data_IF_467702023520
#
_entry.id   IF_467702023520
#
_cell.length_a   1.000
_cell.length_b   1.000
_cell.length_c   1.000
_cell.angle_alpha   90.00
_cell.angle_beta   90.00
_cell.angle_gamma   90.00
#
_symmetry.space_group_name_H-M   'P 1'
#
loop_
_entity.id
_entity.type
_entity.pdbx_description
1 polymer ?
#
# COMPACT_ATOMS: atom_id res chain seq x y z
N UNK A 1 -24.90 16.08 47.21
CA UNK A 1 -23.43 16.47 47.51
C UNK A 1 -22.32 15.52 47.07
N UNK A 2 -22.80 14.18 46.84
CA UNK A 2 -21.81 12.75 46.61
C UNK A 2 -22.02 12.67 45.15
N UNK A 3 -23.12 13.06 44.60
CA UNK A 3 -23.33 12.79 42.99
C UNK A 3 -22.26 13.77 42.39
N UNK A 4 -21.94 14.88 42.38
CA UNK A 4 -21.32 15.84 41.45
C UNK A 4 -19.91 15.49 41.53
N UNK A 5 -19.40 14.75 43.07
CA UNK A 5 -17.60 13.82 42.75
C UNK A 5 -17.77 13.17 42.07
N UNK A 6 -18.59 12.14 42.10
CA UNK A 6 -18.41 10.82 40.88
C UNK A 6 -18.32 11.32 39.96
N UNK A 7 -19.49 12.31 39.21
CA UNK A 7 -19.52 13.45 37.84
C UNK A 7 -18.18 13.52 37.79
N UNK A 8 -17.36 14.36 38.78
CA UNK A 8 -16.39 15.08 38.37
C UNK A 8 -15.25 14.01 38.37
N UNK A 9 -14.62 12.65 39.19
CA UNK A 9 -14.00 11.77 38.44
C UNK A 9 -14.02 11.08 37.07
N UNK A 10 -15.55 10.78 36.68
CA UNK A 10 -15.91 10.20 35.90
C UNK A 10 -15.16 11.14 34.47
N UNK A 11 -15.69 12.48 34.78
CA UNK A 11 -14.76 13.46 33.50
C UNK A 11 -13.65 13.48 33.67
N UNK A 12 -12.81 13.85 34.90
CA UNK A 12 -11.42 14.27 34.74
C UNK A 12 -10.92 12.38 34.34
N UNK A 13 -11.29 11.46 34.29
CA UNK A 13 -10.65 10.20 33.63
C UNK A 13 -11.43 9.89 32.64
N UNK A 14 -12.61 10.33 31.99
CA UNK A 14 -12.53 10.10 30.41
C UNK A 14 -11.82 11.69 29.74
N UNK A 15 -11.78 12.37 30.08
CA UNK A 15 -10.70 13.26 29.97
C UNK A 15 -9.12 13.00 29.93
N UNK A 16 -8.45 12.05 31.24
CA UNK A 16 -7.45 11.46 30.56
C UNK A 16 -7.08 10.58 29.55
N UNK A 17 -8.09 9.91 29.63
CA UNK A 17 -8.07 9.03 28.39
C UNK A 17 -8.16 9.65 26.88
N UNK A 18 -8.94 10.50 26.73
CA UNK A 18 -9.38 11.36 25.79
C UNK A 18 -7.55 11.72 25.02
N UNK A 19 -6.86 12.52 25.68
CA UNK A 19 -5.80 12.80 25.65
C UNK A 19 -4.80 12.07 25.37
N UNK A 20 -4.70 10.37 26.04
CA UNK A 20 -3.84 9.29 25.73
C UNK A 20 -4.37 8.65 24.43
N UNK A 21 -5.58 8.60 24.09
CA UNK A 21 -5.76 8.58 22.85
C UNK A 21 -5.55 9.01 21.86
N UNK A 22 -5.81 10.21 21.66
CA UNK A 22 -5.40 11.28 20.86
C UNK A 22 -3.91 11.27 20.54
N UNK A 23 -2.78 11.16 21.66
CA UNK A 23 -1.57 10.90 21.46
C UNK A 23 -1.45 9.65 21.05
N UNK A 24 -2.17 8.35 21.65
CA UNK A 24 -1.85 7.37 20.24
C UNK A 24 -2.45 7.14 18.76
N UNK A 25 -3.92 7.94 18.77
CA UNK A 25 -3.80 8.15 17.22
C UNK A 25 -2.67 8.88 16.47
N UNK A 26 -2.08 10.08 16.99
CA UNK A 26 -1.55 11.07 16.81
C UNK A 26 -0.13 10.15 16.12
N UNK A 27 0.40 9.41 17.32
CA UNK A 27 1.87 8.70 17.22
C UNK A 27 2.00 6.82 16.06
N UNK A 28 0.42 6.76 15.92
CA UNK A 28 0.02 5.77 15.21
C UNK A 28 -0.21 6.09 13.29
N UNK A 29 -0.71 7.57 13.65
CA UNK A 29 -0.90 8.13 12.12
C UNK A 29 0.47 8.64 11.88
N UNK A 30 1.37 9.13 12.48
CA UNK A 30 2.96 9.31 12.07
C UNK A 30 3.20 8.07 11.50
N UNK A 31 3.86 7.02 12.36
CA UNK A 31 3.98 5.62 11.77
C UNK A 31 3.39 5.16 10.77
N UNK A 32 2.04 5.36 10.18
CA UNK A 32 1.72 4.92 8.92
C UNK A 32 2.15 5.69 8.05
N UNK A 33 1.73 6.83 7.64
CA UNK A 33 2.43 7.99 7.05
C UNK A 33 4.30 8.22 7.11
N UNK A 34 4.82 7.77 8.05
CA UNK A 34 6.15 7.13 7.88
C UNK A 34 6.38 6.09 6.96
N UNK A 35 6.13 5.25 7.37
CA UNK A 35 6.16 3.76 6.27
C UNK A 35 5.38 3.94 4.97
N UNK A 36 4.38 4.98 4.88
CA UNK A 36 3.31 5.25 4.07
C UNK A 36 4.82 6.12 2.44
N UNK A 37 5.61 7.06 3.65
CA UNK A 37 6.24 7.74 2.20
C UNK A 37 7.61 6.91 1.79
N UNK A 38 7.77 6.08 2.76
CA UNK A 38 9.10 5.04 2.38
C UNK A 38 8.57 4.60 1.27
N UNK A 39 7.38 3.41 1.49
CA UNK A 39 7.15 2.34 0.73
C UNK A 39 6.34 3.35 -0.63
N UNK A 40 6.13 4.21 -0.76
CA UNK A 40 5.50 5.23 -2.12
C UNK A 40 7.44 5.62 -2.49
N UNK A 41 8.62 6.25 -2.09
CA UNK A 41 9.67 6.30 -2.88
C UNK A 41 10.08 4.59 -3.60
N UNK A 42 10.12 4.16 -2.70
CA UNK A 42 10.62 2.95 -2.95
C UNK A 42 10.00 2.02 -4.12
N UNK A 43 8.65 2.37 -4.04
CA UNK A 43 7.82 2.19 -5.10
C UNK A 43 7.78 2.87 -6.32
N UNK A 44 8.74 4.41 -6.16
CA UNK A 44 8.81 4.90 -7.39
C UNK A 44 10.30 4.19 -7.74
N UNK A 45 10.88 4.14 -6.97
CA UNK A 45 12.43 3.80 -7.22
C UNK A 45 12.72 2.40 -7.82
N UNK A 46 11.54 1.24 -7.65
CA UNK A 46 11.44 0.27 -8.24
C UNK A 46 10.91 0.61 -9.28
N UNK A 47 10.18 1.29 -9.87
CA UNK A 47 9.13 1.69 -11.62
C UNK A 47 10.37 2.59 -12.15
N UNK A 48 11.46 2.90 -11.52
CA UNK A 48 12.07 3.78 -12.55
C UNK A 48 13.58 2.63 -12.56
N UNK A 49 13.81 1.70 -12.15
CA UNK A 49 14.27 0.44 -12.27
C UNK A 49 13.28 -0.02 -13.19
N UNK A 50 12.59 -0.37 -13.38
CA UNK A 50 11.86 -1.44 -14.28
C UNK A 50 11.86 -0.90 -15.44
N UNK A 51 11.50 0.64 -15.56
CA UNK A 51 11.63 1.56 -17.23
C UNK A 51 13.16 1.32 -17.41
N UNK A 52 13.96 1.53 -16.93
CA UNK A 52 15.19 1.68 -17.08
C UNK A 52 15.82 0.02 -17.81
N UNK A 53 15.46 -1.24 -16.73
CA UNK A 53 15.77 -2.17 -17.33
C UNK A 53 14.81 -2.83 -18.47
N UNK A 54 13.77 -2.40 -18.93
CA UNK A 54 13.02 -2.54 -19.91
C UNK A 54 13.97 -1.81 -21.03
N UNK A 55 14.23 -0.51 -20.96
CA UNK A 55 14.84 0.08 -22.46
C UNK A 55 16.35 -0.68 -22.34
N UNK A 56 17.12 -0.94 -20.94
CA UNK A 56 18.25 -2.00 -21.31
C UNK A 56 17.91 -3.07 -22.44
N UNK A 57 16.85 -4.16 -21.96
CA UNK A 57 16.38 -5.05 -22.63
C UNK A 57 16.19 -4.71 -23.96
N UNK A 58 15.63 -3.55 -24.00
CA UNK A 58 15.00 -3.23 -25.76
C UNK A 58 16.49 -2.66 -26.58
N UNK A 59 17.60 -2.57 -26.11
CA UNK A 59 18.36 -1.81 -26.91
C UNK A 59 19.70 -2.93 -27.15
N UNK A 60 19.53 -4.50 -26.21
CA UNK A 60 19.46 -5.67 -26.59
C UNK A 60 18.88 -6.83 -27.68
N UNK A 61 17.87 -6.28 -27.93
CA UNK A 61 16.77 -6.83 -28.41
C UNK A 61 16.69 -6.27 -30.03
N UNK A 62 17.27 -5.02 -30.41
CA UNK A 62 17.87 -3.94 -31.39
C UNK A 62 18.90 -4.74 -32.10
N UNK A 63 19.80 -5.01 -31.42
CA UNK A 63 20.87 -5.01 -31.70
C UNK A 63 21.31 -6.46 -32.17
N UNK A 64 20.40 -7.48 -31.80
CA UNK A 64 19.64 -8.91 -32.16
C UNK A 64 18.72 -8.95 -33.39
N UNK A 65 17.80 -8.19 -33.52
CA UNK A 65 17.04 -8.08 -34.77
C UNK A 65 17.59 -7.12 -35.68
N UNK A 66 19.11 -6.54 -35.72
CA UNK A 66 19.53 -6.14 -36.84
C UNK A 66 19.03 -4.92 -36.83
N UNK A 67 17.90 -4.30 -36.15
CA UNK A 67 16.85 -2.97 -35.98
C UNK A 67 16.68 -1.97 -35.55
N UNK A 68 17.00 -0.60 -35.40
CA UNK A 68 17.09 0.02 -34.58
C UNK A 68 15.97 0.33 -33.78
N UNK A 69 14.82 0.15 -33.91
CA UNK A 69 13.23 0.17 -33.42
C UNK A 69 12.26 -0.86 -32.80
N UNK A 70 12.57 -2.11 -33.23
CA UNK A 70 11.76 -3.07 -32.76
C UNK A 70 12.09 -3.45 -31.42
N UNK A 71 13.28 -3.78 -30.78
CA UNK A 71 13.60 -3.99 -29.62
C UNK A 71 12.40 -2.48 -28.56
N UNK A 72 12.01 -1.52 -28.89
CA UNK A 72 11.32 -1.02 -27.87
C UNK A 72 9.69 -1.03 -28.38
N UNK A 73 9.26 -1.12 -29.76
CA UNK A 73 8.21 -2.33 -29.73
C UNK A 73 7.75 -3.26 -28.78
N UNK A 74 8.62 -4.17 -28.74
CA UNK A 74 8.86 -5.26 -27.70
C UNK A 74 8.54 -4.73 -26.67
N UNK A 75 8.80 -3.95 -26.32
CA UNK A 75 9.25 -3.43 -24.39
C UNK A 75 8.18 -2.94 -24.40
N UNK A 76 7.27 -2.18 -25.17
CA UNK A 76 5.85 -1.48 -25.41
C UNK A 76 5.00 -2.51 -25.29
N UNK A 77 4.92 -3.57 -26.12
CA UNK A 77 4.02 -4.43 -25.87
C UNK A 77 4.17 -5.47 -24.89
N UNK A 78 4.87 -5.56 -24.05
CA UNK A 78 4.84 -6.41 -22.60
C UNK A 78 4.93 -5.09 -21.43
N UNK A 79 4.59 -3.93 -21.86
CA UNK A 79 3.83 -3.15 -20.70
C UNK A 79 2.70 -3.07 -20.79
N UNK A 80 2.23 -3.24 -22.21
CA UNK A 80 0.97 -2.95 -22.45
C UNK A 80 0.26 -4.31 -21.66
N UNK A 81 1.14 -5.33 -21.98
CA UNK A 81 0.38 -7.08 -21.44
C UNK A 81 0.31 -6.58 -19.90
N UNK A 82 1.12 -6.02 -18.95
CA UNK A 82 1.07 -6.24 -17.80
C UNK A 82 0.15 -5.24 -17.70
N UNK A 83 -0.36 -3.92 -18.13
CA UNK A 83 -1.75 -3.15 -18.16
C UNK A 83 -2.96 -3.86 -18.22
N UNK A 84 -3.10 -4.79 -18.90
CA UNK A 84 -4.03 -5.89 -19.10
C UNK A 84 -4.08 -6.46 -18.19
N UNK A 85 -3.22 -7.31 -17.86
CA UNK A 85 -3.21 -8.52 -16.42
C UNK A 85 -4.04 -7.13 -15.30
N UNK A 86 -3.38 -6.37 -15.24
CA UNK A 86 -3.38 -5.76 -13.72
C UNK A 86 -4.95 -5.08 -13.93
N UNK A 87 -5.40 -4.86 -14.68
CA UNK A 87 -6.89 -3.84 -15.10
C UNK A 87 -7.86 -5.18 -15.12
N UNK A 88 -7.02 -6.74 -15.84
CA UNK A 88 -8.05 -8.03 -15.26
C UNK A 88 -8.07 -8.29 -13.81
N UNK A 89 -7.08 -8.43 -13.29
CA UNK A 89 -6.94 -8.77 -11.95
C UNK A 89 -7.63 -7.99 -11.44
N UNK A 90 -7.69 -6.58 -11.17
CA UNK A 90 -8.50 -4.94 -10.65
C UNK A 90 -9.61 -5.70 -10.87
N UNK A 91 -10.45 -6.06 -12.09
CA UNK A 91 -11.90 -6.01 -12.19
C UNK A 91 -12.15 -7.38 -11.68
N UNK A 92 -11.19 -8.54 -11.70
CA UNK A 92 -11.64 -10.04 -10.55
C UNK A 92 -11.48 -9.36 -9.58
N UNK A 93 -12.74 -9.17 -8.45
CA UNK A 93 -12.88 -9.21 -7.49
C UNK A 93 -12.43 -9.91 -6.26
N UNK A 94 -11.53 -11.13 -6.67
CA UNK A 94 -10.71 -11.55 -6.57
C UNK A 94 -10.04 -11.02 -5.31
N UNK A 95 -9.25 -9.83 -5.97
CA UNK A 95 -8.65 -9.12 -4.47
C UNK A 95 -9.50 -8.52 -3.29
N UNK A 96 -10.71 -8.88 -3.98
CA UNK A 96 -11.66 -8.13 -2.40
C UNK A 96 -12.08 -9.01 -1.68
N UNK A 97 -12.21 -10.00 -2.12
CA UNK A 97 -12.74 -11.98 -1.70
C UNK A 97 -11.35 -11.74 -0.83
N UNK A 98 -10.24 -12.13 -1.53
CA UNK A 98 -9.03 -12.30 -0.54
C UNK A 98 -8.74 -11.18 0.10
N UNK A 99 -8.85 -10.55 0.42
CA UNK A 99 -8.42 -9.37 1.84
C UNK A 99 -9.92 -9.72 2.86
N UNK A 100 -11.21 -9.97 2.31
CA UNK A 100 -11.79 -10.55 3.05
C UNK A 100 -11.82 -11.61 3.84
N UNK A 101 -10.97 -12.60 3.19
CA UNK A 101 -10.43 -13.80 3.63
C UNK A 101 -9.58 -13.44 5.29
N UNK A 102 -8.53 -12.72 4.46
CA UNK A 102 -7.79 -12.59 5.60
C UNK A 102 -7.94 -11.43 6.89
N UNK A 103 -8.57 -10.71 6.20
CA UNK A 103 -9.41 -9.60 7.52
C UNK A 103 -10.20 -10.68 8.76
N UNK A 104 -11.01 -11.52 8.16
CA UNK A 104 -11.83 -12.38 9.37
C UNK A 104 -10.99 -13.09 9.88
N UNK A 105 -9.91 -13.90 9.09
CA UNK A 105 -9.07 -14.83 9.96
C UNK A 105 -8.17 -13.99 10.94
N UNK A 106 -7.70 -12.50 10.31
CA UNK A 106 -6.97 -11.73 11.60
C UNK A 106 -7.59 -11.54 12.49
N UNK A 107 -9.06 -11.42 12.57
CA UNK A 107 -10.13 -11.18 13.34
C UNK A 107 -10.50 -12.14 14.53
N UNK A 108 -10.49 -13.59 14.26
CA UNK A 108 -10.56 -14.92 14.39
C UNK A 108 -9.42 -15.02 15.51
N UNK A 109 -7.98 -14.98 15.17
CA UNK A 109 -7.41 -14.97 15.88
C UNK A 109 -7.29 -14.32 17.44
N UNK A 110 -7.27 -13.21 17.08
CA UNK A 110 -7.22 -12.15 18.52
C UNK A 110 -8.29 -12.44 19.49
N UNK A 111 -8.61 -13.93 19.39
CA UNK A 111 -10.41 -13.94 20.40
C UNK A 111 -9.97 -15.84 20.29
N UNK A 112 -8.84 -16.12 21.59
CA UNK A 112 -9.01 -16.98 22.61
C UNK A 112 -8.94 -16.25 24.11
#
# INVERSE_FOLDING_TARGET
MKVNSLIGKIISLIKIKGDQVKLELILKFSNFLALSILFFILAILSLLMLIFLSFGIAVVFNEFLMSSYWGYFIASAFFLLVIVIVVWMSRSRKIRNWLEGVIIESSYKKNP
#
